data_IF_828144882395
#
_entry.id   IF_828144882395
#
_cell.length_a   1.000
_cell.length_b   1.000
_cell.length_c   1.000
_cell.angle_alpha   90.00
_cell.angle_beta   90.00
_cell.angle_gamma   90.00
#
_symmetry.space_group_name_H-M   'P 1'
#
loop_
_entity.id
_entity.type
_entity.pdbx_description
1 polymer ?
#
# COMPACT_ATOMS: atom_id res chain seq x y z
N UNK A 1 -12.46 -0.14 2.99
CA UNK A 1 -11.24 -0.32 3.67
C UNK A 1 -11.70 -2.34 3.61
N UNK A 2 -10.74 -2.82 3.24
CA UNK A 2 -10.31 -4.29 3.91
C UNK A 2 -10.05 -4.78 5.18
N UNK A 3 -9.13 -3.64 5.87
CA UNK A 3 -9.21 -4.32 7.28
C UNK A 3 -9.58 -2.62 8.02
N UNK A 4 -10.87 -2.72 8.78
CA UNK A 4 -11.06 -1.58 9.23
C UNK A 4 -10.07 -1.47 10.35
N UNK A 5 -9.71 -0.21 10.30
CA UNK A 5 -8.82 0.70 11.56
C UNK A 5 -7.11 0.20 11.36
N UNK A 6 -6.82 -0.33 10.12
CA UNK A 6 -5.30 -0.65 10.11
C UNK A 6 -4.69 0.51 9.71
N UNK A 7 -5.23 1.47 9.26
CA UNK A 7 -4.52 2.89 8.71
C UNK A 7 -5.09 4.22 9.26
N UNK A 8 -4.48 5.28 8.73
CA UNK A 8 -4.75 6.75 8.85
C UNK A 8 -3.56 7.22 7.43
N UNK A 9 -4.56 8.25 6.68
CA UNK A 9 -4.44 8.68 5.49
C UNK A 9 -3.35 9.81 6.32
N UNK A 10 -2.62 10.21 6.44
CA UNK A 10 -2.32 11.92 6.98
C UNK A 10 -1.45 12.49 5.56
N UNK A 11 -1.48 12.63 4.64
CA UNK A 11 -1.25 13.34 3.33
C UNK A 11 -1.60 12.17 2.35
N UNK A 12 -2.01 13.32 1.48
CA UNK A 12 -1.93 12.74 -0.20
C UNK A 12 -1.79 13.82 -1.06
N UNK A 13 -0.28 13.79 -1.91
CA UNK A 13 -0.14 14.65 -2.86
C UNK A 13 0.00 14.04 -4.38
N UNK A 14 -0.64 14.65 -5.38
CA UNK A 14 -1.13 13.81 -6.76
C UNK A 14 -0.13 14.42 -7.85
N UNK A 15 0.80 14.51 -8.91
CA UNK A 15 0.64 15.79 -9.60
C UNK A 15 1.24 14.52 -11.13
N UNK A 16 0.34 14.82 -11.71
CA UNK A 16 0.27 14.08 -13.13
C UNK A 16 0.15 12.94 -12.37
N UNK A 17 0.77 11.88 -13.22
CA UNK A 17 0.88 10.48 -12.77
C UNK A 17 1.34 10.18 -11.65
N UNK A 18 1.99 10.61 -11.09
CA UNK A 18 2.72 10.50 -9.70
C UNK A 18 1.87 10.85 -8.06
N UNK A 19 1.63 9.83 -7.58
CA UNK A 19 1.25 10.22 -6.23
C UNK A 19 2.30 10.08 -5.41
N UNK A 20 2.07 10.93 -4.06
CA UNK A 20 3.03 10.18 -2.93
C UNK A 20 1.77 10.22 -1.94
N UNK A 21 1.53 9.25 -0.89
CA UNK A 21 0.62 9.22 0.28
C UNK A 21 1.73 8.48 1.43
N UNK A 22 1.31 9.52 2.43
CA UNK A 22 1.93 9.09 4.07
C UNK A 22 0.49 8.39 4.69
N UNK A 23 0.73 7.13 5.47
CA UNK A 23 0.38 6.33 6.01
C UNK A 23 0.86 6.20 7.54
N UNK A 24 -0.51 6.26 8.82
CA UNK A 24 -0.31 6.06 9.57
C UNK A 24 -0.39 4.53 10.25
N UNK A 25 0.35 3.86 10.55
CA UNK A 25 -0.10 2.29 10.46
C UNK A 25 -0.42 1.92 12.27
N UNK A 26 -1.59 1.61 12.13
CA UNK A 26 -2.32 1.06 13.32
C UNK A 26 -0.95 0.06 14.44
N UNK A 27 -0.36 0.24 15.20
CA UNK A 27 0.39 -0.87 15.31
C UNK A 27 -0.36 -1.84 16.43
N UNK A 28 -1.73 -1.54 16.79
CA UNK A 28 -2.16 -2.29 18.22
C UNK A 28 -3.60 -2.92 17.11
N UNK A 29 -3.88 -3.25 15.94
CA UNK A 29 -4.63 -4.20 14.68
C UNK A 29 -4.80 -5.38 15.08
N UNK A 30 -5.50 -5.91 14.94
CA UNK A 30 -5.71 -7.41 15.26
C UNK A 30 -5.43 -8.16 14.60
N UNK A 31 -5.11 -7.93 13.56
CA UNK A 31 -3.98 -8.51 12.22
C UNK A 31 -2.39 -9.06 13.22
N UNK A 32 -2.40 -8.48 13.63
CA UNK A 32 -0.59 -8.41 14.93
C UNK A 32 -0.66 -9.62 15.64
N UNK A 33 -2.11 -9.91 15.75
CA UNK A 33 -2.10 -11.15 17.19
C UNK A 33 -2.03 -12.31 16.60
N UNK A 34 -1.90 -12.42 14.96
CA UNK A 34 -1.72 -13.36 14.13
C UNK A 34 -0.53 -13.60 13.20
N UNK A 35 -0.06 -12.52 13.30
CA UNK A 35 1.24 -12.05 12.05
C UNK A 35 1.99 -10.87 12.97
N UNK A 36 2.88 -11.61 13.99
CA UNK A 36 3.08 -12.65 14.42
C UNK A 36 2.91 -12.78 15.71
N UNK A 37 2.04 -13.76 16.60
CA UNK A 37 2.03 -13.79 18.18
C UNK A 37 3.73 -13.06 18.88
N UNK A 38 3.84 -12.10 19.18
CA UNK A 38 5.13 -11.89 20.36
C UNK A 38 6.06 -11.40 19.36
N UNK A 39 5.64 -10.97 17.93
CA UNK A 39 6.44 -10.40 16.94
C UNK A 39 5.91 -9.58 15.65
N UNK A 40 5.32 -8.64 16.05
CA UNK A 40 4.22 -8.51 15.07
C UNK A 40 5.37 -8.13 13.51
N UNK A 41 4.66 -7.98 12.52
CA UNK A 41 5.15 -7.46 10.88
C UNK A 41 3.98 -7.62 10.29
N UNK A 42 3.87 -6.57 9.12
CA UNK A 42 2.79 -6.34 8.53
C UNK A 42 2.92 -7.25 7.02
N UNK A 43 1.59 -7.69 6.97
CA UNK A 43 1.75 -9.24 5.94
C UNK A 43 2.27 -8.07 4.25
N UNK A 44 2.88 -9.03 3.72
CA UNK A 44 3.23 -8.56 2.70
C UNK A 44 1.80 -8.13 1.49
N UNK A 45 1.07 -9.42 1.67
CA UNK A 45 -0.31 -8.38 0.78
C UNK A 45 -1.42 -7.98 1.55
N UNK A 46 -1.19 -7.44 2.56
CA UNK A 46 -1.39 -5.97 3.39
C UNK A 46 -0.63 -5.08 2.65
N UNK A 47 0.53 -4.78 2.65
CA UNK A 47 1.52 -3.65 2.11
C UNK A 47 0.65 -3.48 0.21
N UNK A 48 0.38 -4.45 -0.45
CA UNK A 48 0.27 -4.03 -1.60
C UNK A 48 -1.42 -3.63 -1.84
N UNK A 49 -2.40 -4.38 -0.65
CA UNK A 49 -3.64 -3.56 -0.77
C UNK A 49 -3.65 -1.93 -0.31
N UNK A 50 -2.76 -1.84 0.35
CA UNK A 50 -2.52 -0.11 0.73
C UNK A 50 -2.30 0.70 -0.39
N UNK A 51 -1.56 0.33 -1.62
CA UNK A 51 -1.43 1.07 -2.90
C UNK A 51 -2.57 0.58 -3.59
N UNK A 52 -3.58 -0.50 -3.63
CA UNK A 52 -4.63 -0.57 -4.24
C UNK A 52 -5.43 0.36 -3.66
N UNK A 53 -5.52 0.69 -2.59
CA UNK A 53 -6.85 1.47 -1.88
C UNK A 53 -6.30 2.85 -2.27
N UNK A 54 -4.81 3.23 -2.37
CA UNK A 54 -4.13 4.76 -2.94
C UNK A 54 -4.87 4.58 -4.17
N UNK A 55 -4.83 3.80 -5.07
CA UNK A 55 -5.64 4.15 -6.19
C UNK A 55 -6.62 4.35 -6.38
N UNK A 56 -7.84 3.38 -5.85
CA UNK A 56 -9.13 3.47 -5.62
C UNK A 56 -9.45 5.08 -4.88
N UNK A 57 -9.26 5.22 -4.20
CA UNK A 57 -8.85 6.87 -3.54
C UNK A 57 -8.31 7.96 -4.65
N UNK A 58 -7.62 7.50 -5.59
CA UNK A 58 -7.62 8.54 -6.37
C UNK A 58 -8.31 8.58 -7.70
N UNK A 59 -8.68 7.53 -8.28
CA UNK A 59 -9.39 7.48 -9.38
C UNK A 59 -11.24 7.48 -8.93
N UNK A 60 -11.48 7.59 -7.10
CA UNK A 60 -12.74 7.24 -7.00
C UNK A 60 -13.53 5.65 -8.06
N UNK A 61 -12.83 4.74 -7.56
CA UNK A 61 -13.16 3.26 -8.53
C UNK A 61 -13.16 2.30 -7.51
N UNK A 62 -13.66 1.19 -7.51
CA UNK A 62 -13.32 0.03 -6.99
C UNK A 62 -12.01 -0.43 -7.86
N UNK A 63 -11.81 -1.44 -7.63
CA UNK A 63 -10.28 -1.72 -8.29
C UNK A 63 -10.12 -3.49 -8.33
N UNK A 64 -10.34 -4.16 -9.06
CA UNK A 64 -9.83 -5.41 -8.88
C UNK A 64 -8.50 -5.55 -9.76
N UNK A 65 -7.46 -6.58 -8.87
CA UNK A 65 -6.52 -7.01 -9.08
C UNK A 65 -6.97 -8.02 -10.11
N UNK A 66 -5.95 -7.42 -11.45
CA UNK A 66 -5.90 -8.74 -12.84
C UNK A 66 -4.97 -9.14 -12.83
N UNK A 67 -3.69 -8.93 -12.63
CA UNK A 67 -2.22 -9.15 -12.04
C UNK A 67 -1.02 -8.12 -11.34
N UNK A 68 -0.11 -9.18 -10.64
CA UNK A 68 0.83 -8.46 -10.15
C UNK A 68 1.88 -9.15 -11.00
N UNK A 69 2.83 -8.16 -11.66
CA UNK A 69 4.11 -8.29 -12.93
C UNK A 69 5.13 -8.56 -11.81
N UNK A 70 5.25 -7.47 -10.90
CA UNK A 70 6.90 -8.15 -9.88
C UNK A 70 6.51 -7.25 -8.51
N UNK A 71 6.64 -7.98 -7.41
CA UNK A 71 6.13 -8.21 -6.19
C UNK A 71 7.56 -8.46 -5.66
N UNK A 72 8.78 -7.06 -4.89
CA UNK A 72 9.70 -7.91 -4.05
C UNK A 72 9.28 -7.01 -2.78
N UNK A 73 9.33 -7.75 -1.73
CA UNK A 73 9.51 -7.37 -0.31
C UNK A 73 11.00 -6.96 0.32
N UNK A 74 12.10 -6.50 0.40
CA UNK A 74 12.97 -5.98 0.67
C UNK A 74 13.17 -6.22 2.15
N UNK A 75 12.18 -5.99 2.70
CA UNK A 75 12.44 -5.72 4.07
C UNK A 75 11.05 -5.64 4.77
N UNK A 76 11.50 -6.42 6.21
CA UNK A 76 10.35 -6.45 7.11
C UNK A 76 9.73 -5.12 7.45
N UNK A 77 8.38 -5.21 7.34
CA UNK A 77 7.84 -3.92 7.88
C UNK A 77 7.36 -4.26 9.43
N UNK A 78 7.46 -3.84 10.32
CA UNK A 78 7.24 -3.76 12.31
C UNK A 78 6.36 -2.30 12.38
N UNK A 79 5.50 -2.46 12.27
CA UNK A 79 4.40 -1.33 13.04
C UNK A 79 4.74 -0.45 14.25
N UNK A 80 5.89 -1.46 15.52
CA UNK A 80 5.87 -1.07 16.48
C UNK A 80 7.14 -0.51 16.75
N UNK A 81 8.08 -0.49 15.51
CA UNK A 81 9.41 -0.09 15.22
C UNK A 81 9.42 1.53 14.33
N UNK A 82 8.40 1.68 13.19
CA UNK A 82 8.05 2.30 12.66
C UNK A 82 6.81 2.35 12.38
N UNK A 83 5.60 3.29 12.18
CA UNK A 83 4.12 3.39 12.32
C UNK A 83 4.05 4.11 10.93
N UNK A 84 5.13 4.94 10.42
CA UNK A 84 4.64 5.73 8.69
C UNK A 84 5.42 5.22 7.93
N UNK A 85 4.63 4.93 6.46
CA UNK A 85 4.92 4.37 5.46
C UNK A 85 4.47 5.53 4.56
N UNK A 86 5.44 6.22 3.81
CA UNK A 86 5.17 6.53 2.35
C UNK A 86 5.02 5.56 1.30
N UNK A 87 3.81 5.61 0.67
CA UNK A 87 4.01 5.04 -0.50
C UNK A 87 3.84 6.22 -1.54
N UNK A 88 4.87 5.82 -2.71
CA UNK A 88 5.69 6.39 -3.82
C UNK A 88 5.23 5.64 -5.02
N UNK A 89 3.97 6.20 -5.78
CA UNK A 89 3.37 5.78 -7.25
C UNK A 89 3.50 6.61 -8.51
N UNK A 90 3.54 5.17 -9.05
CA UNK A 90 2.84 6.10 -10.23
C UNK A 90 1.80 5.39 -11.16
N UNK A 91 0.87 5.96 -11.05
CA UNK A 91 -0.70 5.09 -11.61
C UNK A 91 -1.10 6.57 -12.83
N UNK A 92 -1.76 5.35 -13.44
CA UNK A 92 -2.02 5.96 -15.16
C UNK A 92 -3.16 5.10 -15.44
N UNK A 93 -4.22 5.82 -15.72
CA UNK A 93 -5.46 5.12 -16.54
C UNK A 93 -5.42 4.64 -18.18
N UNK A 94 -5.65 3.38 -18.58
CA UNK A 94 -5.60 2.84 -19.73
C UNK A 94 -7.11 2.30 -20.16
N UNK A 95 -7.70 2.83 -20.91
CA UNK A 95 -9.08 1.82 -20.96
C UNK A 95 -10.01 2.09 -19.72
N UNK A 96 -10.21 0.44 -19.38
CA UNK A 96 -10.89 0.18 -18.57
C UNK A 96 -9.70 -0.22 -17.19
N UNK A 97 -8.26 -0.12 -17.37
CA UNK A 97 -7.24 -0.84 -16.70
C UNK A 97 -6.56 0.30 -15.88
N UNK A 98 -6.01 0.43 -14.73
CA UNK A 98 -5.10 0.97 -13.91
C UNK A 98 -3.49 1.00 -14.29
N UNK A 99 -2.66 1.12 -14.50
CA UNK A 99 -1.51 0.34 -14.31
C UNK A 99 -0.86 1.23 -12.88
N UNK A 100 -0.42 0.44 -12.03
CA UNK A 100 0.32 0.86 -10.61
C UNK A 100 1.99 0.47 -10.53
N UNK A 101 2.67 1.31 -10.49
CA UNK A 101 4.13 1.37 -10.00
C UNK A 101 4.06 1.75 -8.84
N UNK A 102 4.79 1.13 -7.88
CA UNK A 102 4.63 1.55 -6.56
C UNK A 102 5.84 1.40 -5.81
N UNK A 103 6.23 2.39 -4.65
CA UNK A 103 7.36 1.77 -3.51
C UNK A 103 7.03 2.58 -2.73
N UNK A 104 7.09 1.54 -1.18
CA UNK A 104 6.45 1.82 -0.19
C UNK A 104 7.52 1.95 0.60
N UNK A 105 8.31 2.94 1.83
CA UNK A 105 8.84 2.66 1.98
C UNK A 105 8.68 3.85 3.66
N UNK A 106 9.91 3.01 4.29
CA UNK A 106 9.88 3.89 5.95
C UNK A 106 11.25 4.40 6.14
N UNK A 107 11.13 5.13 7.52
CA UNK A 107 13.08 6.16 7.56
C UNK A 107 13.92 5.16 7.67
N UNK A 108 13.69 3.58 7.48
CA UNK A 108 14.73 2.62 7.07
C UNK A 108 15.34 2.34 5.59
N UNK A 109 14.37 2.47 5.07
CA UNK A 109 14.27 2.27 3.66
C UNK A 109 13.15 1.89 2.30
N UNK A 110 13.30 1.20 1.63
CA UNK A 110 11.89 0.56 1.05
C UNK A 110 11.74 -1.03 1.56
N UNK A 111 10.90 -1.22 1.59
CA UNK A 111 10.04 -2.53 2.04
C UNK A 111 9.18 -2.97 0.87
N UNK A 112 8.68 -2.78 -0.01
CA UNK A 112 7.87 -3.09 -1.02
C UNK A 112 8.03 -2.39 -2.19
N UNK A 113 8.33 -3.02 -3.52
CA UNK A 113 8.08 -2.26 -4.52
C UNK A 113 7.26 -3.52 -5.79
N UNK A 114 6.60 -3.04 -6.40
CA UNK A 114 5.47 -3.47 -7.02
C UNK A 114 5.13 -2.59 -8.42
N UNK A 115 4.88 -3.43 -9.51
CA UNK A 115 3.94 -3.43 -10.48
C UNK A 115 2.72 -4.22 -9.97
N UNK A 116 1.58 -3.87 -10.77
CA UNK A 116 -0.01 -4.59 -10.61
C UNK A 116 -0.45 -3.87 -12.10
N UNK A 117 -1.47 -4.80 -12.33
CA UNK A 117 -2.53 -4.17 -13.30
C UNK A 117 -3.86 -4.23 -12.60
N UNK A 118 -4.75 -3.05 -12.30
CA UNK A 118 -6.04 -3.29 -11.75
C UNK A 118 -6.94 -3.38 -13.05
N UNK A 119 -8.13 -3.86 -12.78
CA UNK A 119 -9.55 -2.86 -13.50
C UNK A 119 -10.20 -2.14 -12.77
N UNK A 120 -10.58 -1.51 -13.23
CA UNK A 120 -11.81 -0.65 -12.88
C UNK A 120 -13.49 -0.98 -12.86
N UNK A 121 -13.95 -1.44 -11.99
CA UNK A 121 -15.55 -2.15 -11.54
C UNK A 121 -15.93 -0.74 -12.06
#
# INVERSE_FOLDING_TARGET
MILEDFYEVTHTSVSGDSAITKLQINKDHEIYKGHFPGRPVTPGVVLMQLFKEEAERIFAKKLQLVRADNVKFTAVFDPTVNRELILESDITEVGEFIKLKGSARNSDGTVLKLNCLYKAG
#
